data_IF_621915637555
#
_entry.id   IF_621915637555
#
_cell.length_a   1.000
_cell.length_b   1.000
_cell.length_c   1.000
_cell.angle_alpha   90.00
_cell.angle_beta   90.00
_cell.angle_gamma   90.00
#
_symmetry.space_group_name_H-M   'P 1'
#
loop_
_entity.id
_entity.type
_entity.pdbx_description
1 polymer ?
#
# COMPACT_ATOMS: atom_id res chain seq x y z
N UNK A 1 -14.64 -2.82 -7.57
CA UNK A 1 -15.54 -4.36 -7.44
C UNK A 1 -16.67 -3.65 -7.95
N UNK A 2 -18.27 -3.53 -7.18
CA UNK A 2 -19.52 -3.05 -7.67
C UNK A 2 -19.35 -2.68 -8.89
N UNK A 3 -18.36 -1.40 -9.62
CA UNK A 3 -18.43 -0.76 -10.64
C UNK A 3 -17.38 -1.48 -11.96
N UNK A 4 -16.98 -2.71 -11.47
CA UNK A 4 -16.63 -3.36 -12.78
C UNK A 4 -14.91 -3.29 -12.77
N UNK A 5 -14.55 -2.23 -11.82
CA UNK A 5 -13.22 -2.05 -11.63
C UNK A 5 -13.01 -3.23 -10.97
N UNK A 6 -12.27 -4.55 -11.10
CA UNK A 6 -11.79 -5.25 -9.97
C UNK A 6 -10.07 -5.24 -10.23
N UNK A 7 -9.92 -5.49 -8.86
CA UNK A 7 -8.66 -5.42 -8.65
C UNK A 7 -7.72 -5.99 -9.07
N UNK A 8 -6.51 -6.32 -9.79
CA UNK A 8 -5.75 -7.20 -10.74
C UNK A 8 -4.35 -7.40 -9.92
N UNK A 9 -3.83 -8.74 -10.16
CA UNK A 9 -2.35 -8.79 -9.24
C UNK A 9 -1.92 -9.76 -10.61
N UNK A 10 -0.59 -9.86 -11.10
CA UNK A 10 0.21 -10.79 -11.41
C UNK A 10 1.06 -11.36 -10.06
N UNK A 11 0.63 -12.78 -10.03
CA UNK A 11 1.46 -13.83 -9.33
C UNK A 11 2.50 -13.76 -9.78
N UNK A 12 3.77 -13.99 -9.24
CA UNK A 12 5.29 -14.00 -9.93
C UNK A 12 6.19 -14.98 -9.06
N UNK A 13 7.03 -15.34 -9.13
CA UNK A 13 7.83 -16.10 -8.63
C UNK A 13 9.68 -15.58 -8.90
N UNK A 14 10.83 -15.50 -8.14
CA UNK A 14 11.80 -15.42 -8.42
C UNK A 14 12.26 -17.46 -8.23
N UNK A 15 12.57 -18.19 -9.24
CA UNK A 15 13.19 -18.98 -9.18
C UNK A 15 14.62 -19.31 -9.05
N UNK A 16 15.06 -20.06 -7.99
CA UNK A 16 16.79 -19.94 -8.01
C UNK A 16 17.07 -21.45 -7.81
N UNK A 17 18.35 -22.30 -8.30
CA UNK A 17 19.19 -23.04 -7.64
C UNK A 17 19.76 -22.84 -6.38
N UNK A 18 19.94 -23.91 -5.35
CA UNK A 18 21.04 -23.94 -4.01
C UNK A 18 22.28 -23.64 -4.65
N UNK A 19 22.81 -23.75 -5.61
CA UNK A 19 24.18 -23.12 -6.13
C UNK A 19 24.08 -21.39 -6.39
N UNK A 20 22.50 -20.71 -7.26
CA UNK A 20 22.53 -20.06 -6.81
C UNK A 20 21.82 -19.17 -5.82
N UNK A 21 21.99 -19.79 -4.70
CA UNK A 21 21.27 -19.19 -3.47
C UNK A 21 22.63 -18.52 -2.82
N UNK A 22 23.33 -20.15 -2.49
CA UNK A 22 24.86 -19.78 -1.55
C UNK A 22 25.74 -18.83 -2.85
N UNK A 23 25.42 -18.18 -3.95
CA UNK A 23 26.43 -17.41 -4.18
C UNK A 23 26.12 -15.95 -4.14
N UNK A 24 24.98 -15.72 -3.53
CA UNK A 24 24.17 -14.35 -3.02
C UNK A 24 25.19 -13.85 -1.90
N UNK A 25 25.40 -12.63 -1.69
CA UNK A 25 26.10 -11.96 -0.51
C UNK A 25 25.62 -11.91 0.53
N UNK A 26 24.01 -12.70 0.71
CA UNK A 26 23.39 -12.46 2.00
C UNK A 26 22.36 -13.91 1.93
N UNK A 27 22.73 -14.55 3.08
CA UNK A 27 21.53 -15.75 3.51
C UNK A 27 19.95 -15.54 2.58
N UNK A 28 19.78 -16.33 2.06
CA UNK A 28 17.71 -16.16 1.23
C UNK A 28 17.06 -16.50 2.44
N UNK A 29 17.68 -17.37 3.33
CA UNK A 29 16.68 -17.76 4.60
C UNK A 29 16.66 -16.48 5.36
N UNK A 30 17.58 -14.95 5.49
CA UNK A 30 17.17 -14.19 6.71
C UNK A 30 15.49 -13.62 5.79
N UNK A 31 14.78 -13.29 6.44
CA UNK A 31 13.87 -12.51 6.12
C UNK A 31 13.58 -11.01 6.37
N UNK A 32 15.05 -10.64 6.77
CA UNK A 32 15.13 -9.19 6.11
C UNK A 32 16.16 -8.74 5.19
N UNK A 33 16.12 -9.82 4.35
CA UNK A 33 16.76 -9.65 2.64
C UNK A 33 16.10 -10.28 1.66
N UNK A 34 15.96 -8.90 0.81
CA UNK A 34 15.71 -9.19 -0.27
C UNK A 34 16.50 -9.92 -1.66
N UNK A 35 15.79 -10.32 -2.53
CA UNK A 35 16.50 -10.95 -3.77
C UNK A 35 16.61 -9.69 -5.22
N UNK A 36 16.79 -8.77 -4.95
CA UNK A 36 16.88 -7.24 -6.21
C UNK A 36 15.91 -8.34 -7.47
N UNK A 37 15.74 -7.64 -7.96
CA UNK A 37 14.82 -8.27 -9.55
C UNK A 37 16.02 -8.36 -10.85
N UNK A 38 16.47 -7.42 -10.60
CA UNK A 38 18.50 -7.08 -11.05
C UNK A 38 18.85 -8.50 -11.04
N UNK A 39 18.91 -9.18 -10.02
CA UNK A 39 19.71 -10.47 -9.93
C UNK A 39 18.75 -11.66 -10.12
N UNK A 40 17.80 -11.57 -9.93
CA UNK A 40 16.65 -13.10 -9.98
C UNK A 40 15.64 -12.37 -10.46
N UNK A 41 15.56 -12.13 -11.86
CA UNK A 41 14.06 -11.63 -12.25
C UNK A 41 12.66 -12.89 -12.02
N UNK A 42 11.64 -11.85 -11.84
CA UNK A 42 10.10 -12.15 -11.58
C UNK A 42 9.88 -12.82 -12.40
N UNK A 43 9.39 -13.81 -12.56
CA UNK A 43 8.40 -15.03 -13.63
C UNK A 43 7.17 -15.06 -13.44
N UNK A 44 6.62 -14.03 -14.18
CA UNK A 44 5.02 -14.22 -14.03
C UNK A 44 4.40 -15.63 -14.09
N UNK A 45 3.47 -16.42 -13.31
CA UNK A 45 3.01 -17.88 -13.78
C UNK A 45 1.58 -17.50 -13.24
N UNK A 46 0.85 -16.51 -13.21
CA UNK A 46 -0.12 -16.91 -12.84
C UNK A 46 -0.76 -14.98 -12.97
N UNK A 47 -1.98 -14.87 -12.62
CA UNK A 47 -3.24 -13.65 -12.71
C UNK A 47 -4.12 -13.91 -11.62
N UNK A 48 -4.32 -13.23 -10.12
CA UNK A 48 -5.39 -13.16 -9.81
C UNK A 48 -6.21 -11.58 -9.81
N UNK A 49 -7.68 -11.42 -9.80
CA UNK A 49 -8.59 -10.93 -10.00
C UNK A 49 -9.48 -11.15 -9.10
N UNK A 50 -9.77 -9.94 -7.94
CA UNK A 50 -11.22 -9.85 -6.99
C UNK A 50 -12.45 -9.25 -7.50
N UNK A 51 -13.05 -10.16 -7.90
CA UNK A 51 -14.17 -9.63 -8.74
C UNK A 51 -15.68 -9.83 -7.80
N UNK A 52 -15.70 -10.11 -6.99
CA UNK A 52 -16.92 -9.96 -5.48
C UNK A 52 -16.40 -9.55 -4.48
N UNK A 53 -17.66 -8.78 -3.48
CA UNK A 53 -17.32 -8.50 -2.63
C UNK A 53 -17.78 -9.29 -1.32
N UNK A 54 -18.15 -9.38 -0.15
CA UNK A 54 -18.49 -10.73 0.72
C UNK A 54 -19.82 -10.09 0.66
N UNK A 55 -20.96 -11.10 1.14
CA UNK A 55 -21.86 -10.62 0.93
C UNK A 55 -22.35 -10.29 2.64
N UNK A 56 -21.29 -11.18 3.75
CA UNK A 56 -21.43 -10.72 5.18
C UNK A 56 -19.59 -10.26 5.50
N UNK A 57 -19.35 -9.28 6.25
CA UNK A 57 -18.09 -8.76 6.10
C UNK A 57 -17.71 -9.47 7.47
N UNK A 58 -18.71 -9.91 8.92
CA UNK A 58 -18.28 -10.64 9.79
C UNK A 58 -18.41 -12.19 9.31
N UNK A 59 -18.95 -13.02 8.92
CA UNK A 59 -19.32 -14.41 8.19
C UNK A 59 -17.86 -14.34 7.30
N UNK A 60 -17.69 -13.54 6.58
CA UNK A 60 -16.47 -13.88 5.61
C UNK A 60 -15.51 -13.36 5.91
N UNK A 61 -15.05 -11.96 5.97
CA UNK A 61 -14.04 -11.32 6.18
C UNK A 61 -12.97 -11.24 7.77
N UNK A 62 -14.03 -11.36 8.67
CA UNK A 62 -13.69 -11.33 10.05
C UNK A 62 -13.50 -12.60 10.82
N UNK A 63 -14.55 -13.72 9.88
CA UNK A 63 -13.91 -15.53 10.35
C UNK A 63 -13.03 -15.92 9.44
N UNK A 64 -12.61 -15.62 8.47
CA UNK A 64 -11.61 -16.12 7.74
C UNK A 64 -10.08 -16.55 8.59
N UNK A 65 -9.78 -17.50 8.73
CA UNK A 65 -8.14 -18.20 9.15
C UNK A 65 -7.85 -18.34 7.75
N UNK A 66 -6.45 -17.58 7.24
CA UNK A 66 -5.15 -17.74 7.11
C UNK A 66 -3.72 -18.24 7.56
N UNK A 67 -3.39 -19.50 7.23
CA UNK A 67 -2.12 -19.74 7.56
C UNK A 67 -0.90 -20.24 7.00
N UNK A 68 0.28 -19.78 6.95
CA UNK A 68 1.60 -20.35 6.53
C UNK A 68 1.57 -21.62 6.23
N UNK A 69 1.21 -22.66 7.36
CA UNK A 69 1.60 -24.07 7.20
C UNK A 69 0.08 -24.92 6.43
N UNK A 70 -0.66 -24.28 5.66
CA UNK A 70 -1.59 -24.76 4.55
C UNK A 70 -1.01 -24.47 3.39
N UNK A 71 0.12 -25.73 3.18
CA UNK A 71 0.66 -25.61 1.67
C UNK A 71 0.09 -26.97 1.19
N UNK A 72 0.43 -26.90 0.08
CA UNK A 72 -0.31 -28.32 -0.83
C UNK A 72 0.80 -29.07 -1.04
N UNK A 73 1.01 -30.35 -1.54
CA UNK A 73 2.11 -30.66 -2.72
C UNK A 73 2.80 -30.11 -3.17
N UNK A 74 3.69 -30.34 -3.62
CA UNK A 74 4.22 -29.14 -4.72
C UNK A 74 4.99 -27.92 -3.96
N UNK A 75 4.48 -27.48 -2.72
CA UNK A 75 5.22 -26.33 -2.11
C UNK A 75 5.36 -26.74 -0.40
N UNK A 76 6.94 -26.26 -0.15
CA UNK A 76 7.29 -27.20 1.28
C UNK A 76 8.28 -25.87 1.46
N UNK A 77 8.60 -25.96 2.96
CA UNK A 77 9.37 -24.87 3.57
C UNK A 77 11.12 -24.96 3.58
N UNK A 78 11.07 -23.26 3.84
CA UNK A 78 12.49 -23.27 4.31
C UNK A 78 13.11 -23.59 5.60
N UNK A 79 14.45 -23.52 6.05
CA UNK A 79 14.88 -22.75 7.54
C UNK A 79 15.00 -22.14 7.56
N UNK A 80 14.35 -20.08 7.07
CA UNK A 80 13.87 -19.37 7.60
C UNK A 80 13.44 -19.37 9.25
N UNK A 81 14.22 -19.14 9.81
CA UNK A 81 14.19 -18.77 11.63
C UNK A 81 12.27 -17.95 11.84
N UNK A 82 11.96 -17.57 11.25
CA UNK A 82 10.91 -16.69 11.66
C UNK A 82 9.74 -17.15 10.56
N UNK A 83 9.78 -17.95 9.98
CA UNK A 83 9.08 -18.68 8.94
C UNK A 83 8.65 -20.19 9.38
N UNK A 84 9.78 -20.75 10.35
CA UNK A 84 9.48 -21.83 11.72
C UNK A 84 8.27 -21.56 12.71
N UNK A 85 8.86 -20.11 13.00
CA UNK A 85 7.84 -19.64 14.61
C UNK A 85 6.75 -19.70 13.77
N UNK A 86 6.04 -19.12 12.34
CA UNK A 86 5.11 -18.73 12.06
C UNK A 86 4.00 -20.29 11.54
N UNK A 87 4.65 -21.10 11.91
CA UNK A 87 4.07 -22.32 10.95
C UNK A 87 3.16 -22.71 12.32
N UNK A 88 4.08 -22.49 13.60
CA UNK A 88 3.30 -23.17 14.89
C UNK A 88 1.81 -21.81 14.86
N UNK A 89 2.06 -20.32 14.87
CA UNK A 89 1.83 -19.63 15.69
C UNK A 89 -0.36 -19.56 15.01
N UNK A 90 0.10 -19.60 13.26
CA UNK A 90 -1.51 -18.93 13.52
C UNK A 90 -2.48 -20.30 13.02
N UNK A 91 -2.29 -21.39 13.61
CA UNK A 91 -3.01 -22.51 14.15
C UNK A 91 -3.72 -21.95 15.55
N UNK A 92 -2.28 -21.82 16.83
CA UNK A 92 -2.78 -21.55 17.62
C UNK A 92 -3.52 -20.51 17.85
N UNK A 93 -3.52 -19.21 17.15
CA UNK A 93 -4.31 -18.15 17.42
C UNK A 93 -6.00 -18.34 17.21
N UNK A 94 -6.18 -19.39 16.39
CA UNK A 94 -7.29 -19.82 15.79
C UNK A 94 -8.38 -20.58 16.95
N UNK A 95 -7.69 -21.01 18.07
CA UNK A 95 -8.23 -21.47 18.63
C UNK A 95 -9.14 -20.59 20.01
N UNK A 96 -8.41 -19.27 20.02
CA UNK A 96 -9.08 -18.66 20.93
C UNK A 96 -9.83 -17.64 19.71
N UNK A 97 -9.34 -17.36 18.87
CA UNK A 97 -9.92 -15.90 18.19
C UNK A 97 -11.30 -16.66 17.28
N UNK A 98 -11.20 -17.89 17.12
CA UNK A 98 -12.60 -18.59 16.69
C UNK A 98 -13.28 -19.29 17.03
N UNK A 99 -12.57 -19.41 18.98
CA UNK A 99 -13.17 -20.50 19.84
C UNK A 99 -13.32 -21.83 19.54
N UNK A 100 -12.59 -22.11 18.64
CA UNK A 100 -12.79 -23.36 18.19
C UNK A 100 -11.65 -24.14 17.78
N UNK A 101 -11.44 -25.37 17.51
CA UNK A 101 -10.21 -26.47 16.86
C UNK A 101 -11.27 -26.85 15.27
N UNK A 102 -12.84 -26.38 15.62
CA UNK A 102 -13.55 -26.33 14.27
C UNK A 102 -13.34 -25.52 13.33
N UNK A 103 -12.86 -24.27 13.64
CA UNK A 103 -12.81 -23.13 12.74
C UNK A 103 -12.45 -23.68 10.98
N UNK A 104 -11.82 -24.73 10.50
CA UNK A 104 -12.24 -25.03 9.84
C UNK A 104 -13.59 -25.53 8.90
N UNK A 105 -14.02 -25.75 9.84
CA UNK A 105 -15.91 -25.98 9.56
C UNK A 105 -16.69 -24.57 9.47
N UNK A 106 -16.10 -23.11 9.45
CA UNK A 106 -16.75 -22.23 9.41
C UNK A 106 -16.79 -22.12 7.48
N UNK A 107 -18.00 -21.49 6.79
CA UNK A 107 -17.71 -21.84 5.31
C UNK A 107 -16.89 -21.22 5.12
N UNK A 108 -16.00 -19.87 5.07
CA UNK A 108 -15.13 -19.21 4.62
C UNK A 108 -13.67 -19.94 4.27
N UNK A 109 -13.99 -20.98 5.29
CA UNK A 109 -12.93 -21.43 5.91
C UNK A 109 -12.77 -22.98 5.19
N UNK A 110 -14.06 -23.62 4.91
CA UNK A 110 -14.06 -25.22 3.94
C UNK A 110 -13.16 -25.07 2.90
N UNK A 111 -12.79 -26.66 3.02
CA UNK A 111 -12.02 -27.18 1.67
C UNK A 111 -12.81 -27.03 0.92
N UNK A 112 -12.94 -26.80 -1.06
CA UNK A 112 -13.37 -27.44 -2.22
C UNK A 112 -13.46 -28.88 -2.13
N UNK A 113 -12.55 -29.35 -1.53
CA UNK A 113 -11.73 -30.62 -2.07
C UNK A 113 -12.30 -31.31 -1.06
N UNK A 114 -12.44 -32.40 -1.15
CA UNK A 114 -12.75 -33.90 -0.16
C UNK A 114 -11.88 -33.44 0.75
N UNK A 115 -12.31 -33.52 1.97
CA UNK A 115 -10.90 -33.65 3.46
C UNK A 115 -11.85 -34.97 4.19
N UNK A 116 -10.94 -36.01 4.53
CA UNK A 116 -11.57 -36.96 5.53
C UNK A 116 -10.31 -37.20 6.51
N UNK A 117 -10.55 -37.35 8.30
CA UNK A 117 -9.43 -37.80 8.87
C UNK A 117 -10.09 -38.38 10.27
N UNK A 118 -9.76 -38.53 11.08
CA UNK A 118 -10.12 -39.35 12.12
C UNK A 118 -10.23 -38.47 13.37
N UNK A 119 -10.05 -37.11 13.18
CA UNK A 119 -10.33 -35.93 14.20
C UNK A 119 -11.93 -36.00 14.08
N UNK A 120 -11.72 -35.71 15.76
CA UNK A 120 -13.54 -35.92 16.33
C UNK A 120 -13.53 -34.56 17.26
N UNK A 121 -15.24 -34.66 17.15
CA UNK A 121 -15.13 -33.35 18.48
C UNK A 121 -15.13 -31.89 19.00
N UNK A 122 -14.92 -31.58 19.53
CA UNK A 122 -14.30 -30.19 19.64
C UNK A 122 -15.92 -28.96 20.25
N UNK A 123 -15.15 -28.22 20.46
CA UNK A 123 -16.06 -27.00 20.73
C UNK A 123 -17.20 -26.74 19.37
N UNK A 124 -18.11 -26.42 19.24
CA UNK A 124 -18.92 -26.01 17.57
C UNK A 124 -18.54 -27.09 16.51
N UNK A 125 -19.00 -28.32 17.02
CA UNK A 125 -18.36 -29.17 15.96
C UNK A 125 -19.99 -29.25 15.33
N UNK A 126 -19.53 -29.04 13.63
CA UNK A 126 -20.91 -28.82 12.76
C UNK A 126 -21.04 -30.60 12.16
N UNK A 127 -19.79 -31.06 11.35
CA UNK A 127 -20.00 -32.38 11.03
C UNK A 127 -20.27 -33.38 11.60
N UNK A 128 -21.08 -34.12 11.23
CA UNK A 128 -21.50 -35.78 11.90
C UNK A 128 -20.55 -36.76 11.59
N UNK A 129 -19.30 -37.10 11.62
CA UNK A 129 -18.78 -37.99 11.28
C UNK A 129 -19.36 -39.65 11.35
N UNK A 130 -19.25 -40.00 10.18
CA UNK A 130 -19.99 -41.59 10.33
C UNK A 130 -19.11 -43.06 10.72
N UNK A 131 -19.41 -43.55 10.79
CA UNK A 131 -18.71 -44.82 11.04
C UNK A 131 -17.98 -44.90 12.56
N UNK A 132 -17.92 -46.30 13.15
CA UNK A 132 -17.02 -46.74 14.37
C UNK A 132 -15.73 -46.54 14.42
N UNK A 133 -15.19 -46.41 13.28
CA UNK A 133 -13.77 -45.76 13.43
C UNK A 133 -13.09 -44.21 13.67
N UNK A 134 -12.17 -44.14 14.42
CA UNK A 134 -12.10 -42.99 14.98
C UNK A 134 -10.23 -43.25 15.01
N UNK A 135 -9.49 -43.84 14.39
CA UNK A 135 -8.31 -44.66 14.91
C UNK A 135 -8.01 -44.76 13.66
N UNK A 136 -6.09 -45.47 13.29
CA UNK A 136 -5.20 -46.09 12.35
C UNK A 136 -4.06 -46.55 12.80
N UNK A 137 -3.93 -47.55 12.88
CA UNK A 137 -4.61 -48.75 12.06
C UNK A 137 -6.06 -48.95 12.33
N UNK A 138 -6.71 -49.42 11.36
CA UNK A 138 -7.75 -50.20 12.21
C UNK A 138 -8.46 -51.18 10.77
N UNK A 139 -8.86 -52.44 11.74
CA UNK A 139 -9.53 -53.33 10.36
C UNK A 139 -10.76 -53.26 10.52
N UNK A 140 -11.69 -52.20 11.42
CA UNK A 140 -13.39 -51.81 11.46
C UNK A 140 -13.47 -51.47 10.42
N UNK A 141 -13.46 -51.44 9.35
CA UNK A 141 -14.71 -51.40 7.95
C UNK A 141 -13.48 -50.95 6.77
N UNK A 142 -14.22 -51.15 5.29
CA UNK A 142 -13.61 -50.11 4.40
C UNK A 142 -13.67 -48.79 4.26
N UNK A 143 -14.20 -48.37 4.69
CA UNK A 143 -14.80 -46.76 4.41
C UNK A 143 -13.71 -45.90 5.52
N UNK A 144 -12.50 -46.27 5.55
CA UNK A 144 -11.74 -45.40 6.54
C UNK A 144 -10.92 -44.64 6.38
N UNK A 145 -10.58 -43.36 6.40
CA UNK A 145 -9.67 -42.71 5.27
C UNK A 145 -8.33 -43.30 5.74
N UNK A 146 -7.68 -43.73 4.97
CA UNK A 146 -6.24 -43.77 4.72
C UNK A 146 -5.09 -43.40 4.15
N UNK A 147 -3.91 -43.24 4.41
CA UNK A 147 -2.51 -42.82 3.67
C UNK A 147 -3.02 -43.11 2.26
N UNK A 148 -2.39 -41.64 1.17
CA UNK A 148 -2.00 -41.45 -0.08
C UNK A 148 -0.43 -41.49 -0.09
N UNK A 149 -0.12 -43.24 -0.44
CA UNK A 149 1.10 -43.49 -0.37
C UNK A 149 1.74 -42.54 -1.90
N UNK A 150 1.04 -42.50 -3.22
CA UNK A 150 1.00 -41.96 -4.34
C UNK A 150 1.20 -40.50 -4.72
N UNK A 151 -0.06 -39.88 -3.44
CA UNK A 151 -0.13 -38.64 -3.78
C UNK A 151 0.72 -37.62 -2.21
N UNK A 152 0.30 -38.04 -1.14
CA UNK A 152 0.50 -38.04 -0.50
C UNK A 152 1.43 -36.39 0.47
N UNK A 153 1.31 -35.44 0.97
CA UNK A 153 2.30 -34.58 1.10
C UNK A 153 3.84 -35.16 1.48
N UNK A 154 5.13 -34.77 1.16
CA UNK A 154 6.15 -35.53 1.50
C UNK A 154 6.78 -34.15 1.37
N UNK A 155 7.47 -34.23 2.81
CA UNK A 155 8.81 -32.84 3.09
C UNK A 155 9.64 -33.70 2.07
N UNK A 156 10.25 -32.29 1.70
CA UNK A 156 11.65 -32.57 0.73
C UNK A 156 12.94 -32.88 1.99
N UNK A 157 13.45 -33.96 1.30
CA UNK A 157 14.41 -34.53 2.56
C UNK A 157 15.96 -33.78 2.29
N UNK A 158 15.53 -32.59 3.26
CA UNK A 158 16.63 -31.98 3.40
C UNK A 158 17.65 -32.33 4.24
N UNK A 159 19.07 -32.24 3.98
CA UNK A 159 20.25 -32.88 4.95
C UNK A 159 20.11 -31.71 5.86
N UNK A 160 19.91 -32.23 7.19
CA UNK A 160 20.15 -30.97 8.30
C UNK A 160 21.62 -31.82 9.62
N UNK A 161 22.32 -30.88 9.46
CA UNK A 161 23.42 -31.21 10.41
C UNK A 161 23.69 -29.79 11.33
N UNK A 162 24.49 -29.87 12.48
CA UNK A 162 24.76 -29.51 13.21
C UNK A 162 24.76 -29.82 15.04
N UNK A 163 24.53 -28.58 15.81
CA UNK A 163 24.19 -28.25 17.23
C UNK A 163 23.10 -28.19 17.08
N UNK A 164 22.10 -28.32 18.37
CA UNK A 164 20.88 -28.21 18.84
C UNK A 164 21.58 -26.37 19.70
N UNK A 165 21.75 -25.37 19.22
CA UNK A 165 22.11 -23.73 19.60
C UNK A 165 20.21 -23.17 19.28
N UNK A 166 20.67 -22.06 20.70
CA UNK A 166 19.82 -21.08 20.25
C UNK A 166 20.08 -19.68 19.95
N UNK A 167 21.23 -19.74 18.64
CA UNK A 167 22.27 -18.67 18.02
C UNK A 167 21.48 -18.38 16.69
N UNK A 168 21.98 -16.82 16.35
CA UNK A 168 21.42 -16.43 15.09
C UNK A 168 22.63 -16.78 14.31
N UNK A 169 22.65 -17.18 13.03
CA UNK A 169 23.71 -16.91 12.26
C UNK A 169 24.48 -16.17 11.82
N UNK A 170 25.86 -15.68 12.18
CA UNK A 170 26.63 -15.12 11.24
C UNK A 170 26.57 -14.10 10.06
N UNK A 171 25.77 -15.12 9.49
CA UNK A 171 25.25 -14.47 7.71
C UNK A 171 23.84 -13.48 7.64
N UNK A 172 23.32 -13.54 9.23
CA UNK A 172 22.22 -12.45 9.24
C UNK A 172 22.88 -11.25 10.13
N UNK A 173 24.20 -11.23 10.23
CA UNK A 173 24.95 -9.90 10.85
C UNK A 173 24.87 -8.58 10.25
N UNK A 174 24.42 -8.71 8.80
CA UNK A 174 24.56 -7.35 7.90
C UNK A 174 22.93 -7.03 7.99
N UNK A 175 22.95 -5.58 8.65
CA UNK A 175 22.17 -4.87 9.13
C UNK A 175 21.65 -3.79 8.11
N UNK A 176 23.24 -3.39 7.32
CA UNK A 176 22.59 -2.37 6.30
C UNK A 176 22.95 -1.55 5.13
N UNK A 177 23.74 -2.98 4.48
CA UNK A 177 24.09 -3.26 2.93
C UNK A 177 22.57 -2.81 2.36
N UNK A 178 21.40 -3.24 2.45
CA UNK A 178 20.20 -3.25 2.09
C UNK A 178 19.53 -1.98 2.06
N UNK A 179 19.60 -1.83 3.53
CA UNK A 179 18.80 -0.77 3.90
C UNK A 179 19.21 0.55 2.98
N UNK A 180 20.26 0.51 2.93
CA UNK A 180 21.86 1.72 1.65
C UNK A 180 20.83 1.29 0.72
N UNK A 181 21.44 0.06 -0.21
CA UNK A 181 20.75 -0.06 -1.36
C UNK A 181 19.40 0.22 -1.56
N UNK A 182 18.23 0.25 -0.57
CA UNK A 182 17.13 0.96 -0.84
C UNK A 182 17.00 2.00 -0.36
N UNK A 183 17.64 2.98 0.00
CA UNK A 183 17.70 4.26 0.06
C UNK A 183 17.85 4.93 -1.15
N UNK A 184 19.50 3.96 -1.68
CA UNK A 184 20.16 4.75 -3.45
C UNK A 184 18.83 4.56 -4.53
N UNK A 185 17.79 3.50 -3.86
CA UNK A 185 16.92 2.65 -5.05
C UNK A 185 15.90 3.90 -5.19
N UNK A 186 15.39 4.99 -4.54
CA UNK A 186 14.39 5.59 -4.37
C UNK A 186 14.82 6.99 -4.73
N UNK A 187 13.71 7.21 -5.74
CA UNK A 187 13.51 8.93 -6.60
C UNK A 187 13.89 9.92 -5.11
N UNK A 188 14.55 10.65 -5.67
CA UNK A 188 14.65 12.29 -5.27
C UNK A 188 13.51 12.85 -4.34
N UNK A 189 12.23 12.88 -4.34
CA UNK A 189 10.72 12.72 -3.73
C UNK A 189 10.72 11.76 -2.80
N UNK A 190 10.92 10.43 -3.00
CA UNK A 190 11.30 9.34 -2.55
C UNK A 190 12.00 9.74 -1.16
N UNK A 191 13.01 10.55 -1.60
CA UNK A 191 14.24 10.07 -0.41
C UNK A 191 13.82 11.11 0.71
N UNK A 192 13.24 11.88 -0.12
CA UNK A 192 12.96 13.20 0.90
C UNK A 192 11.62 12.59 1.88
N UNK A 193 10.61 12.10 1.38
CA UNK A 193 9.70 11.52 2.38
C UNK A 193 10.41 10.35 3.14
N UNK A 194 11.24 9.76 2.94
CA UNK A 194 11.90 9.34 4.29
C UNK A 194 12.58 9.95 5.70
N UNK A 195 13.13 10.96 4.78
CA UNK A 195 13.97 11.58 6.05
C UNK A 195 12.59 12.47 6.72
N UNK A 196 11.70 12.66 5.61
CA UNK A 196 10.46 13.75 6.59
C UNK A 196 9.88 12.26 7.72
N UNK A 197 10.15 11.74 7.39
CA UNK A 197 8.82 10.45 7.84
C UNK A 197 9.68 9.83 9.78
N UNK A 198 11.20 9.94 9.20
CA UNK A 198 11.94 9.97 10.13
C UNK A 198 12.33 10.52 10.92
N UNK A 199 12.23 12.26 10.63
CA UNK A 199 11.69 13.40 11.75
C UNK A 199 10.78 12.98 12.00
N UNK A 200 9.67 12.85 11.72
CA UNK A 200 8.10 13.49 12.24
C UNK A 200 8.08 12.04 13.14
N UNK A 201 8.37 10.69 13.08
CA UNK A 201 8.37 9.97 14.05
C UNK A 201 9.60 9.94 15.24
N UNK A 202 10.75 10.50 15.21
CA UNK A 202 11.67 10.95 15.86
C UNK A 202 11.24 11.90 17.29
N UNK A 203 10.48 12.87 16.53
CA UNK A 203 10.17 14.04 16.58
C UNK A 203 9.44 13.56 17.90
N UNK A 204 8.28 12.78 17.64
CA UNK A 204 7.34 11.79 18.89
C UNK A 204 8.00 11.51 19.67
N UNK A 205 8.94 10.65 19.85
CA UNK A 205 9.88 10.07 21.05
C UNK A 205 10.76 11.02 22.16
N UNK A 206 9.57 11.15 23.44
CA UNK A 206 10.13 11.80 24.17
C UNK A 206 11.66 11.61 24.57
N UNK A 207 12.12 10.67 24.55
CA UNK A 207 13.50 10.01 25.01
C UNK A 207 14.56 10.35 23.94
N UNK A 208 15.37 11.48 24.72
CA UNK A 208 16.68 12.05 23.40
C UNK A 208 17.17 11.09 22.89
N UNK A 209 18.40 9.99 24.44
CA UNK A 209 18.88 8.80 23.35
C UNK A 209 18.28 7.55 22.93
N UNK A 210 17.12 7.51 22.25
CA UNK A 210 16.60 6.73 21.85
C UNK A 210 16.28 7.59 20.11
N UNK A 211 16.51 8.76 20.21
CA UNK A 211 16.53 9.69 19.02
C UNK A 211 18.93 9.45 18.53
N UNK A 212 18.78 9.58 19.26
CA UNK A 212 20.38 9.06 19.34
C UNK A 212 21.03 8.14 18.71
N UNK A 213 20.64 7.26 19.07
CA UNK A 213 20.51 5.71 19.25
C UNK A 213 20.24 5.46 17.53
N UNK A 214 19.30 6.31 17.13
CA UNK A 214 18.58 6.08 15.57
C UNK A 214 19.44 6.70 14.84
N UNK A 215 19.90 7.88 15.01
CA UNK A 215 20.76 8.45 13.79
C UNK A 215 22.32 7.59 13.91
N UNK A 216 22.87 7.09 15.55
CA UNK A 216 23.79 6.03 15.45
C UNK A 216 23.38 5.03 14.34
N UNK A 217 22.47 4.57 14.13
CA UNK A 217 22.36 3.45 13.16
C UNK A 217 21.92 4.09 11.69
N UNK A 218 21.11 5.19 11.53
CA UNK A 218 21.18 5.49 10.18
C UNK A 218 22.52 6.34 9.53
N UNK A 219 23.34 6.46 10.73
CA UNK A 219 24.76 7.10 9.73
C UNK A 219 25.50 5.69 9.01
N UNK A 220 25.38 4.68 9.59
CA UNK A 220 25.88 3.23 9.17
C UNK A 220 25.37 2.71 8.10
N UNK A 221 23.72 3.52 7.58
CA UNK A 221 23.32 2.93 6.35
C UNK A 221 24.14 4.20 5.30
N UNK A 222 23.59 5.43 5.78
CA UNK A 222 24.04 6.54 4.73
C UNK A 222 25.04 7.84 5.67
N UNK A 223 25.25 8.06 5.44
CA UNK A 223 25.96 9.76 6.34
C UNK A 223 25.08 11.00 5.66
N UNK A 224 25.06 10.91 4.58
CA UNK A 224 23.96 12.44 4.20
C UNK A 224 22.35 12.25 4.58
N UNK A 225 21.93 10.72 4.68
CA UNK A 225 20.49 10.80 5.17
C UNK A 225 20.54 10.97 6.65
N UNK A 226 21.67 10.11 7.48
CA UNK A 226 21.56 10.55 9.28
C UNK A 226 21.43 11.97 9.26
N UNK A 227 22.49 13.09 8.59
CA UNK A 227 22.90 14.43 8.71
C UNK A 227 21.50 15.62 8.38
N UNK A 228 20.50 14.58 7.61
CA UNK A 228 19.31 15.43 7.23
C UNK A 228 18.44 15.15 8.38
N UNK A 229 18.42 13.63 8.57
CA UNK A 229 17.63 13.54 9.81
C UNK A 229 17.52 14.63 11.24
N UNK A 230 19.30 14.33 11.82
CA UNK A 230 19.33 15.21 12.39
C UNK A 230 19.48 16.57 12.41
N UNK A 231 19.48 17.41 11.48
CA UNK A 231 19.14 18.99 11.04
C UNK A 231 17.45 18.88 11.28
N UNK A 232 16.48 18.00 10.71
CA UNK A 232 15.37 18.26 10.94
C UNK A 232 14.75 18.33 12.58
N UNK A 233 15.52 17.30 13.70
CA UNK A 233 15.47 17.15 14.79
C UNK A 233 16.13 17.91 15.55
N UNK A 234 16.96 18.96 15.09
CA UNK A 234 17.98 19.74 15.69
C UNK A 234 18.68 19.30 16.75
N UNK A 235 18.91 17.93 16.20
CA UNK A 235 20.07 17.56 16.91
C UNK A 235 21.55 17.89 16.35
N UNK A 236 22.30 18.09 17.16
CA UNK A 236 23.78 18.99 16.53
C UNK A 236 24.76 18.04 17.57
N UNK A 237 26.03 17.93 16.63
CA UNK A 237 27.28 17.42 17.07
C UNK A 237 27.31 16.32 16.64
N UNK A 238 28.45 15.66 16.63
CA UNK A 238 28.64 13.98 15.86
C UNK A 238 28.11 13.42 16.19
N UNK A 239 27.66 12.66 15.04
CA UNK A 239 26.66 11.13 15.27
C UNK A 239 27.67 10.36 15.53
N UNK A 240 28.15 9.65 16.78
CA UNK A 240 29.13 8.32 16.51
C UNK A 240 27.89 6.62 15.80
N UNK A 241 28.70 6.45 14.88
CA UNK A 241 28.18 4.75 14.67
C UNK A 241 27.92 4.00 16.02
N UNK A 242 26.61 3.43 15.41
CA UNK A 242 26.45 2.26 16.00
C UNK A 242 27.37 1.04 15.72
N UNK A 243 27.31 0.20 16.84
CA UNK A 243 27.82 -1.12 16.22
C UNK A 243 27.73 -2.08 15.62
N UNK A 244 28.12 -2.15 14.46
CA UNK A 244 27.64 -3.21 13.06
C UNK A 244 28.56 -4.49 13.62
N UNK A 245 27.74 -5.48 13.46
CA UNK A 245 28.70 -6.88 12.91
C UNK A 245 29.19 -7.01 11.83
N UNK A 246 28.74 -6.74 10.75
CA UNK A 246 29.02 -6.89 9.75
C UNK A 246 28.85 -5.39 9.02
N UNK A 247 29.83 -4.37 8.68
CA UNK A 247 29.79 -3.22 8.09
C UNK A 247 29.07 -3.24 6.55
N UNK A 248 28.44 -1.86 6.64
CA UNK A 248 27.39 -1.70 5.42
C UNK A 248 28.35 -2.19 3.81
N UNK A 249 28.27 -3.25 3.02
CA UNK A 249 28.60 -2.95 1.70
C UNK A 249 28.00 -2.21 0.98
N UNK A 250 28.85 -1.86 -0.21
CA UNK A 250 28.24 -1.17 -1.90
C UNK A 250 27.84 -2.04 -2.35
N UNK A 251 26.20 -1.91 -2.56
CA UNK A 251 25.06 -2.63 -3.66
C UNK A 251 24.52 -1.52 -4.84
N UNK A 252 24.55 -2.21 -6.12
CA UNK A 252 23.76 -1.43 -7.02
C UNK A 252 22.38 -1.32 -6.60
N UNK A 253 22.08 -0.24 -6.63
CA UNK A 253 20.96 -0.02 -6.18
C UNK A 253 19.48 -0.52 -7.42
N UNK A 254 18.45 -1.07 -6.54
CA UNK A 254 17.26 -1.77 -7.69
C UNK A 254 16.07 -1.11 -7.83
N UNK A 255 15.93 -0.43 -9.29
CA UNK A 255 14.79 0.56 -9.11
C UNK A 255 13.51 0.22 -9.01
N UNK A 256 13.46 -1.46 -9.15
CA UNK A 256 12.46 -2.14 -9.38
C UNK A 256 11.81 -1.69 -7.73
N UNK A 257 12.63 -1.25 -6.36
CA UNK A 257 12.08 -1.03 -4.77
C UNK A 257 11.33 0.54 -4.89
N UNK A 258 11.56 1.65 -6.01
CA UNK A 258 11.39 2.75 -5.80
C UNK A 258 9.47 2.46 -6.12
N UNK A 259 8.45 3.28 -6.05
CA UNK A 259 7.02 3.28 -6.23
C UNK A 259 7.11 4.07 -7.07
N UNK A 260 7.56 5.36 -7.17
CA UNK A 260 7.58 6.28 -8.47
C UNK A 260 8.59 6.01 -9.50
N UNK A 261 9.52 5.39 -9.60
CA UNK A 261 10.20 4.97 -10.93
C UNK A 261 9.42 4.12 -11.56
N UNK A 262 8.80 2.68 -10.41
CA UNK A 262 7.74 1.68 -11.79
C UNK A 262 6.12 2.22 -11.41
N UNK A 263 6.07 3.10 -11.06
CA UNK A 263 4.28 3.80 -11.19
C UNK A 263 4.02 4.24 -12.90
N UNK A 264 3.13 3.00 -13.34
CA UNK A 264 2.27 3.62 -14.64
C UNK A 264 1.86 4.75 -14.19
N UNK A 265 2.13 5.59 -15.93
CA UNK A 265 1.01 6.78 -15.85
C UNK A 265 -0.08 6.70 -16.22
N UNK A 266 -1.13 7.34 -15.41
CA UNK A 266 -2.85 7.16 -16.23
C UNK A 266 -3.54 7.48 -14.79
N UNK A 267 -5.03 7.52 -14.92
CA UNK A 267 -5.93 7.77 -14.01
C UNK A 267 -6.96 6.49 -13.72
N UNK A 268 -6.92 5.33 -14.86
CA UNK A 268 -7.50 4.21 -14.65
C UNK A 268 -7.66 3.62 -12.97
N UNK A 269 -8.85 3.38 -12.30
CA UNK A 269 -9.62 3.44 -11.33
C UNK A 269 -9.58 4.56 -10.29
N UNK A 270 -8.64 5.88 -10.54
CA UNK A 270 -8.51 6.97 -9.89
C UNK A 270 -9.64 8.52 -9.65
N UNK A 271 -10.14 8.94 -8.74
CA UNK A 271 -11.13 10.09 -8.57
C UNK A 271 -10.39 11.30 -9.09
N UNK A 272 -11.62 11.92 -9.45
CA UNK A 272 -11.21 13.71 -9.49
C UNK A 272 -12.77 14.27 -9.19
N UNK A 273 -12.16 15.24 -8.19
CA UNK A 273 -13.23 15.94 -7.35
C UNK A 273 -13.43 17.04 -8.02
N UNK A 274 -14.32 17.39 -8.82
CA UNK A 274 -15.35 19.01 -9.14
C UNK A 274 -16.02 19.97 -7.84
N UNK A 275 -15.57 20.86 -7.67
CA UNK A 275 -16.05 21.65 -6.92
C UNK A 275 -16.42 22.66 -7.52
N UNK A 276 -17.70 22.77 -7.39
CA UNK A 276 -19.24 23.26 -8.35
C UNK A 276 -19.94 24.59 -7.24
N UNK A 277 -20.82 25.67 -7.84
CA UNK A 277 -21.38 25.82 -7.11
C UNK A 277 -22.90 26.22 -7.77
N UNK A 278 -23.71 26.96 -7.23
CA UNK A 278 -25.07 27.24 -8.50
C UNK A 278 -24.24 28.14 -9.30
N UNK A 279 -25.21 28.05 -10.80
CA UNK A 279 -24.54 28.99 -11.81
C UNK A 279 -23.51 28.45 -12.65
N UNK A 280 -22.90 27.40 -12.08
CA UNK A 280 -21.58 26.36 -12.76
C UNK A 280 -21.65 25.92 -14.02
N UNK A 281 -20.80 26.39 -15.07
CA UNK A 281 -21.24 26.22 -16.64
C UNK A 281 -21.49 24.49 -16.81
N UNK A 282 -22.47 24.17 -17.71
CA UNK A 282 -22.97 22.84 -18.18
C UNK A 282 -22.21 22.10 -19.09
N UNK A 283 -21.54 23.40 -19.98
CA UNK A 283 -21.02 22.13 -21.02
C UNK A 283 -19.27 22.19 -20.46
N UNK A 284 -19.07 23.02 -19.43
CA UNK A 284 -17.77 22.81 -18.80
C UNK A 284 -17.57 21.46 -18.48
N UNK A 285 -18.63 21.36 -17.28
CA UNK A 285 -19.09 19.85 -16.81
C UNK A 285 -18.68 18.89 -17.02
N UNK A 286 -19.91 18.88 -17.70
CA UNK A 286 -19.93 17.65 -19.14
C UNK A 286 -18.62 17.26 -20.00
N UNK A 287 -18.03 18.14 -20.52
CA UNK A 287 -16.29 17.86 -21.22
C UNK A 287 -15.68 17.68 -19.65
N UNK A 288 -15.53 18.08 -18.91
CA UNK A 288 -14.45 17.49 -17.60
C UNK A 288 -15.27 16.10 -17.47
N UNK A 289 -16.58 15.54 -17.44
CA UNK A 289 -16.61 14.39 -16.98
C UNK A 289 -16.56 13.14 -17.99
N UNK A 290 -17.04 13.67 -19.25
CA UNK A 290 -16.87 12.62 -20.75
C UNK A 290 -14.84 12.70 -20.21
N UNK A 291 -14.06 13.66 -20.50
CA UNK A 291 -12.59 13.11 -20.80
C UNK A 291 -12.20 12.53 -19.09
N UNK A 292 -12.90 12.83 -18.32
CA UNK A 292 -12.26 11.96 -16.76
C UNK A 292 -12.54 10.33 -16.94
N UNK A 293 -14.31 10.28 -17.58
CA UNK A 293 -14.34 8.77 -17.73
C UNK A 293 -13.56 7.96 -19.09
N UNK A 294 -13.25 8.47 -20.02
CA UNK A 294 -12.25 8.31 -21.11
C UNK A 294 -11.26 7.73 -20.66
N UNK A 295 -10.44 8.80 -19.70
CA UNK A 295 -9.23 8.28 -18.89
C UNK A 295 -9.12 7.24 -18.09
N UNK A 296 -10.16 6.38 -17.88
CA UNK A 296 -10.98 5.41 -17.21
C UNK A 296 -11.11 5.74 -15.51
N UNK A 297 -10.97 7.11 -15.40
CA UNK A 297 -11.76 7.80 -13.63
C UNK A 297 -12.63 7.75 -13.70
N UNK A 298 -12.87 8.02 -12.02
CA UNK A 298 -14.53 8.55 -12.12
C UNK A 298 -14.35 9.97 -11.55
N UNK A 299 -14.97 10.96 -12.10
CA UNK A 299 -16.07 12.33 -11.58
C UNK A 299 -16.62 12.43 -10.42
N UNK A 300 -16.29 12.64 -9.77
CA UNK A 300 -17.17 12.90 -8.62
C UNK A 300 -17.24 14.71 -8.29
N UNK A 301 -18.52 14.99 -7.98
CA UNK A 301 -19.02 16.34 -7.91
C UNK A 301 -19.30 16.63 -6.55
N UNK A 302 -18.53 18.25 -6.01
CA UNK A 302 -18.58 17.74 -4.46
C UNK A 302 -18.97 19.77 -4.69
N UNK A 303 -20.02 20.15 -3.76
CA UNK A 303 -21.12 21.23 -3.95
C UNK A 303 -20.96 21.67 -2.34
N UNK A 304 -21.43 23.01 -2.24
CA UNK A 304 -21.92 23.33 -1.23
C UNK A 304 -23.44 22.74 -0.05
N UNK A 305 -24.49 21.93 -1.00
CA UNK A 305 -24.78 21.36 -0.77
C UNK A 305 -24.79 19.91 -1.16
N UNK A 306 -24.98 18.62 -0.27
CA UNK A 306 -25.42 17.17 -0.72
C UNK A 306 -26.68 17.25 -2.26
N UNK A 307 -27.65 17.89 -2.21
CA UNK A 307 -28.57 18.09 -2.90
C UNK A 307 -28.00 18.43 -4.35
N UNK A 308 -26.71 18.80 -4.27
CA UNK A 308 -26.65 19.37 -5.85
C UNK A 308 -26.50 20.99 -5.66
N UNK A 309 -26.54 21.72 -7.12
CA UNK A 309 -26.76 23.06 -7.43
C UNK A 309 -27.39 22.94 -8.92
N UNK A 310 -27.78 24.26 -9.00
CA UNK A 310 -28.42 24.50 -9.94
C UNK A 310 -27.39 24.89 -10.59
N UNK A 311 -27.27 24.70 -12.22
CA UNK A 311 -25.94 24.52 -13.11
C UNK A 311 -26.67 26.04 -14.08
N UNK A 312 -25.90 26.78 -14.63
CA UNK A 312 -26.42 28.06 -15.76
C UNK A 312 -27.32 27.79 -16.46
N UNK A 313 -27.81 26.78 -17.28
CA UNK A 313 -28.98 26.38 -17.88
C UNK A 313 -30.35 26.05 -17.07
N UNK A 314 -29.88 26.24 -15.44
CA UNK A 314 -31.40 25.48 -14.82
C UNK A 314 -31.41 24.34 -14.71
N UNK A 315 -30.61 23.16 -14.88
CA UNK A 315 -30.37 21.82 -14.33
C UNK A 315 -30.17 21.71 -13.24
N UNK A 316 -30.74 20.66 -12.47
CA UNK A 316 -30.45 20.34 -10.79
C UNK A 316 -29.07 19.13 -11.37
N UNK A 317 -27.48 19.67 -10.61
CA UNK A 317 -26.50 18.94 -10.90
C UNK A 317 -26.60 18.05 -9.63
N UNK A 318 -26.79 16.91 -9.57
CA UNK A 318 -27.14 16.60 -8.41
C UNK A 318 -24.91 15.88 -7.46
N UNK A 319 -24.88 16.27 -6.56
CA UNK A 319 -23.70 15.92 -5.84
C UNK A 319 -23.42 14.82 -4.93
N UNK A 320 -22.15 14.50 -5.42
CA UNK A 320 -21.24 12.99 -4.61
C UNK A 320 -21.15 13.88 -3.25
N UNK A 321 -20.77 14.86 -2.64
CA UNK A 321 -20.52 15.44 -1.62
C UNK A 321 -20.69 17.09 -1.46
N UNK A 322 -20.95 17.07 -0.06
CA UNK A 322 -20.89 18.44 0.52
C UNK A 322 -19.94 18.72 0.90
N UNK A 323 -19.26 20.13 0.41
CA UNK A 323 -18.06 20.68 0.56
C UNK A 323 -17.17 20.29 1.88
N UNK A 324 -17.56 19.74 3.32
CA UNK A 324 -16.97 19.58 4.15
C UNK A 324 -17.47 18.06 4.61
N UNK A 325 -18.07 17.30 3.45
CA UNK A 325 -18.05 15.46 3.70
C UNK A 325 -16.96 14.70 2.49
N UNK A 326 -16.38 15.93 1.47
CA UNK A 326 -15.69 15.80 0.49
C UNK A 326 -14.52 16.51 0.36
N UNK A 327 -13.58 16.45 1.36
CA UNK A 327 -12.54 16.98 1.96
C UNK A 327 -11.44 16.66 1.02
N UNK A 328 -10.45 17.75 -0.28
CA UNK A 328 -9.67 16.78 -0.98
C UNK A 328 -9.12 15.61 -1.17
N UNK A 329 -8.20 15.38 0.31
CA UNK A 329 -7.55 14.37 0.19
C UNK A 329 -8.27 12.75 -0.16
N UNK A 330 -9.65 13.01 -0.49
CA UNK A 330 -10.03 11.82 -1.02
C UNK A 330 -10.47 11.28 -2.75
N UNK A 331 -9.64 12.85 -3.15
CA UNK A 331 -9.59 12.26 -5.02
C UNK A 331 -7.93 12.85 -5.31
N UNK A 332 -7.47 12.25 -6.22
CA UNK A 332 -6.38 12.42 -6.82
C UNK A 332 -5.93 13.39 -7.19
N UNK A 333 -7.14 14.39 -7.96
CA UNK A 333 -6.55 15.56 -8.78
C UNK A 333 -7.95 16.45 -8.30
N UNK A 334 -8.25 17.26 -8.64
CA UNK A 334 -8.78 18.47 -8.41
C UNK A 334 -9.05 19.60 -9.95
N UNK A 335 -10.81 19.59 -9.70
CA UNK A 335 -11.19 20.57 -10.98
C UNK A 335 -12.01 22.07 -10.11
N UNK A 336 -11.53 23.01 -10.22
CA UNK A 336 -12.42 24.26 -9.66
C UNK A 336 -13.26 25.01 -10.03
N UNK A 337 -14.44 24.49 -10.59
CA UNK A 337 -15.55 25.71 -11.80
C UNK A 337 -17.01 26.17 -10.84
N UNK A 338 -16.40 26.74 -9.57
CA UNK A 338 -17.52 27.94 -9.09
C UNK A 338 -17.89 28.69 -10.40
N UNK A 339 -19.19 28.91 -10.11
CA UNK A 339 -19.65 31.19 -10.78
C UNK A 339 -19.23 31.86 -9.81
N UNK A 340 -18.84 33.09 -10.76
CA UNK A 340 -18.15 34.12 -9.77
C UNK A 340 -19.20 34.41 -8.63
N UNK A 341 -20.18 34.45 -8.35
CA UNK A 341 -20.97 34.51 -6.90
C UNK A 341 -20.10 33.57 -6.14
N UNK A 342 -20.76 32.21 -6.57
CA UNK A 342 -20.08 31.41 -5.65
C UNK A 342 -18.74 30.98 -5.36
N UNK A 343 -17.64 31.78 -5.92
CA UNK A 343 -16.62 31.81 -5.82
C UNK A 343 -16.39 32.54 -4.81
N UNK A 344 -16.73 33.60 -5.12
CA UNK A 344 -16.77 34.36 -3.80
C UNK A 344 -17.20 34.11 -2.27
N UNK A 345 -18.51 33.37 -2.63
CA UNK A 345 -18.82 32.91 -1.31
C UNK A 345 -18.13 31.93 -0.83
N UNK A 346 -17.72 31.00 -1.33
CA UNK A 346 -17.26 29.57 -0.82
C UNK A 346 -15.38 30.24 -0.15
N UNK A 347 -14.97 31.53 -0.81
CA UNK A 347 -14.21 32.41 -0.58
C UNK A 347 -14.15 32.86 1.05
N UNK A 348 -15.01 33.16 1.62
CA UNK A 348 -15.49 32.99 3.05
C UNK A 348 -15.73 31.62 4.01
N UNK A 349 -15.39 30.90 3.34
CA UNK A 349 -16.19 29.78 3.73
C UNK A 349 -14.41 28.80 3.79
N UNK A 350 -13.75 28.35 5.41
CA UNK A 350 -12.73 28.11 5.90
C UNK A 350 -12.48 26.52 5.34
N UNK A 351 -13.55 25.48 4.65
CA UNK A 351 -13.87 24.51 4.65
C UNK A 351 -13.18 24.70 2.62
N UNK A 352 -13.66 25.30 2.01
CA UNK A 352 -13.40 25.48 0.44
C UNK A 352 -12.20 26.13 0.26
N UNK A 353 -11.34 27.27 1.50
CA UNK A 353 -10.24 27.63 1.39
C UNK A 353 -9.23 26.43 1.72
N UNK A 354 -9.76 25.44 2.60
CA UNK A 354 -8.68 24.32 3.02
C UNK A 354 -8.72 23.15 1.96
N UNK A 355 -9.97 23.32 1.28
CA UNK A 355 -9.96 22.31 0.42
C UNK A 355 -8.60 22.40 -0.52
N UNK A 356 -8.41 23.97 -1.63
CA UNK A 356 -7.36 24.05 -2.50
C UNK A 356 -6.47 24.38 -1.72
N UNK A 357 -6.01 24.62 -0.57
CA UNK A 357 -4.75 24.54 0.15
C UNK A 357 -3.97 23.42 0.29
N UNK A 358 -4.81 21.89 0.61
CA UNK A 358 -4.71 20.79 0.86
C UNK A 358 -4.45 20.55 -0.40
N UNK A 359 -5.56 20.80 -1.42
CA UNK A 359 -5.15 20.12 -2.68
C UNK A 359 -3.88 20.69 -3.24
N UNK A 360 -3.22 21.46 -3.36
CA UNK A 360 -2.04 22.06 -3.72
C UNK A 360 -0.52 21.87 -3.01
N UNK A 361 -1.18 22.00 -1.36
CA UNK A 361 0.04 21.43 -0.16
C UNK A 361 -0.11 19.25 -0.41
N UNK A 362 -0.86 19.09 -0.95
CA UNK A 362 -0.99 17.47 -1.50
C UNK A 362 0.01 17.30 -3.02
N UNK A 363 0.28 18.49 -3.88
CA UNK A 363 1.10 17.87 -4.79
C UNK A 363 0.13 17.61 -6.15
N UNK A 364 -1.18 17.78 -6.10
CA UNK A 364 -2.64 17.40 -6.70
C UNK A 364 -2.68 18.75 -8.02
N UNK A 365 -3.04 17.78 -8.94
CA UNK A 365 -3.32 18.82 -10.40
C UNK A 365 -4.65 19.40 -9.73
N UNK A 366 -4.29 20.85 -10.63
CA UNK A 366 -5.41 21.44 -9.97
C UNK A 366 -6.18 22.30 -11.36
N UNK A 367 -6.92 21.77 -11.68
CA UNK A 367 -7.94 22.97 -12.77
C UNK A 367 -8.92 23.36 -12.34
N UNK A 368 -9.07 24.76 -12.64
CA UNK A 368 -9.38 25.97 -12.28
C UNK A 368 -10.35 27.04 -12.96
N UNK A 369 -11.11 27.53 -12.87
CA UNK A 369 -11.77 28.67 -13.57
C UNK A 369 -11.15 30.24 -13.06
N UNK A 370 -11.17 31.15 -13.83
CA UNK A 370 -11.09 32.50 -13.17
C UNK A 370 -11.94 32.93 -11.92
N UNK A 371 -12.86 32.73 -11.77
CA UNK A 371 -14.22 32.79 -10.77
C UNK A 371 -13.77 31.78 -9.41
N UNK A 372 -12.59 31.45 -9.71
CA UNK A 372 -11.92 30.11 -8.14
C UNK A 372 -10.49 31.28 -7.31
N UNK A 373 -10.35 32.05 -8.29
CA UNK A 373 -9.09 32.89 -7.68
C UNK A 373 -9.33 33.47 -6.53
N UNK A 374 -10.71 33.91 -5.72
CA UNK A 374 -11.08 33.97 -4.57
C UNK A 374 -10.92 33.10 -3.36
N UNK A 375 -10.31 32.03 -3.97
CA UNK A 375 -10.32 30.71 -3.06
C UNK A 375 -8.51 30.89 -3.00
N UNK A 376 -7.30 30.64 -4.31
CA UNK A 376 -6.54 30.88 -4.33
C UNK A 376 -5.65 32.40 -3.03
N UNK A 377 -6.40 33.30 -3.27
CA UNK A 377 -5.93 34.30 -2.50
C UNK A 377 -6.34 33.68 -1.26
N UNK A 378 -7.33 33.73 -0.88
CA UNK A 378 -7.60 33.47 0.64
C UNK A 378 -6.65 32.04 0.87
N UNK A 379 -6.90 30.93 0.73
CA UNK A 379 -5.70 29.95 0.35
C UNK A 379 -3.87 30.68 0.53
N UNK A 380 -3.64 31.78 0.65
CA UNK A 380 -2.14 32.26 0.52
C UNK A 380 -1.57 31.94 -0.62
N UNK A 381 -2.29 31.45 -1.80
CA UNK A 381 -1.75 30.70 -2.53
C UNK A 381 -1.09 31.82 -3.95
N UNK A 382 -1.51 33.21 -3.89
CA UNK A 382 -1.75 34.26 -4.73
C UNK A 382 0.11 34.00 -5.48
N UNK A 383 0.72 33.87 -4.94
CA UNK A 383 2.44 33.82 -5.32
C UNK A 383 2.26 32.60 -6.11
N UNK A 384 1.46 31.67 -6.09
CA UNK A 384 1.81 30.81 -6.86
C UNK A 384 1.38 31.00 -8.47
N UNK A 385 2.52 31.05 -9.25
CA UNK A 385 2.68 31.22 -10.50
C UNK A 385 2.28 30.01 -11.32
N UNK A 386 0.93 30.25 -11.94
CA UNK A 386 0.04 29.15 -13.11
C UNK A 386 1.16 28.77 -14.16
N UNK A 387 1.56 29.88 -14.65
CA UNK A 387 2.76 29.40 -15.73
C UNK A 387 4.22 29.03 -15.56
N UNK A 388 4.46 28.58 -13.69
CA UNK A 388 6.04 28.09 -13.45
C UNK A 388 5.31 26.72 -12.32
N UNK A 389 4.11 26.70 -12.41
CA UNK A 389 3.71 25.02 -11.76
C UNK A 389 2.53 24.20 -13.03
N UNK A 390 3.44 23.16 -13.12
CA UNK A 390 2.83 22.35 -14.18
C UNK A 390 1.47 21.62 -13.78
N UNK A 391 1.37 21.75 -12.33
CA UNK A 391 -0.30 21.28 -12.58
C UNK A 391 -1.25 22.49 -12.14
N UNK A 392 -1.50 23.36 -11.74
CA UNK A 392 -2.07 24.43 -12.10
C UNK A 392 -2.54 25.08 -13.78
N UNK A 393 -3.97 24.48 -13.69
CA UNK A 393 -4.36 24.46 -15.52
C UNK A 393 -5.76 25.59 -15.31
N UNK A 394 -5.14 26.40 -15.67
CA UNK A 394 -5.92 27.58 -15.55
C UNK A 394 -7.12 27.47 -17.82
N UNK A 395 -8.15 27.60 -17.27
CA UNK A 395 -9.24 26.66 -18.24
C UNK A 395 -9.58 27.83 -19.41
N UNK A 396 -9.42 28.44 -19.17
CA UNK A 396 -9.40 29.71 -20.48
C UNK A 396 -7.89 29.94 -20.91
N UNK A 397 -7.08 29.10 -20.74
CA UNK A 397 -5.80 29.54 -21.21
C UNK A 397 -5.21 27.98 -21.27
N UNK A 398 -6.09 26.81 -21.25
CA UNK A 398 -5.44 25.38 -21.25
C UNK A 398 -6.72 25.01 -21.42
N UNK A 399 -7.05 23.77 -22.10
CA UNK A 399 -7.97 22.89 -21.98
C UNK A 399 -8.13 21.69 -20.86
N UNK A 400 -9.06 20.75 -21.01
CA UNK A 400 -9.61 19.83 -20.11
C UNK A 400 -8.63 18.78 -20.44
N UNK A 401 -8.15 18.61 -22.02
CA UNK A 401 -7.24 17.76 -22.17
C UNK A 401 -5.96 17.66 -21.59
N UNK A 402 -5.03 18.97 -21.23
CA UNK A 402 -4.47 19.46 -20.66
C UNK A 402 -4.46 19.06 -19.12
N UNK A 403 -5.28 19.01 -18.54
CA UNK A 403 -5.72 18.65 -17.02
C UNK A 403 -5.63 16.98 -17.38
N UNK A 404 -6.26 16.51 -18.19
CA UNK A 404 -6.11 14.91 -17.97
C UNK A 404 -4.68 14.52 -18.14
N UNK A 405 -4.03 15.24 -18.98
CA UNK A 405 -2.85 14.97 -19.57
C UNK A 405 -1.57 15.16 -18.06
N UNK A 406 -1.76 16.82 -17.49
CA UNK A 406 -0.80 16.62 -16.28
C UNK A 406 -1.49 15.89 -15.26
N UNK A 407 -2.80 15.16 -14.81
CA UNK A 407 -3.22 14.81 -13.88
C UNK A 407 -2.79 12.91 -14.04
N UNK A 408 -2.49 13.28 -15.33
CA UNK A 408 -2.36 11.14 -15.05
C UNK A 408 -0.59 11.01 -15.56
N UNK A 409 0.30 12.47 -15.27
CA UNK A 409 1.50 12.18 -14.45
C UNK A 409 1.70 11.95 -12.64
N UNK A 410 0.52 11.95 -12.31
CA UNK A 410 -0.05 11.84 -10.71
C UNK A 410 0.22 13.31 -10.03
N UNK A 411 1.32 13.39 -8.81
CA UNK A 411 1.57 14.36 -8.42
C UNK A 411 2.67 15.42 -8.84
N UNK A 412 2.60 16.67 -8.48
CA UNK A 412 3.70 17.37 -8.82
C UNK A 412 5.02 17.71 -8.27
N UNK A 413 5.82 16.60 -8.18
CA UNK A 413 7.12 16.82 -7.33
C UNK A 413 7.71 18.12 -7.05
N UNK A 414 7.92 18.84 -7.87
CA UNK A 414 8.64 19.80 -8.21
C UNK A 414 8.01 21.35 -7.41
N UNK A 415 7.04 20.92 -7.14
CA UNK A 415 6.11 22.30 -6.22
C UNK A 415 6.59 21.79 -4.66
N UNK A 416 6.86 20.35 -4.39
CA UNK A 416 6.97 20.41 -2.91
C UNK A 416 8.11 20.92 -1.87
N UNK A 417 8.82 21.72 -2.60
CA UNK A 417 9.66 22.24 -1.74
C UNK A 417 9.61 24.08 -1.65
N UNK A 418 8.06 24.00 -2.51
CA UNK A 418 7.31 25.83 -1.80
C UNK A 418 6.73 25.47 -0.79
N UNK A 419 5.82 24.33 -0.70
CA UNK A 419 4.67 23.85 0.34
C UNK A 419 5.30 23.46 1.43
N UNK A 420 6.41 23.04 1.49
CA UNK A 420 7.15 22.33 3.01
C UNK A 420 9.11 22.27 2.61
N UNK A 421 9.13 22.50 3.92
CA UNK A 421 11.20 21.74 4.01
C UNK A 421 10.99 20.93 3.54
N UNK A 422 12.10 20.73 2.56
CA UNK A 422 12.88 19.22 2.37
C UNK A 422 14.04 20.06 3.30
N UNK A 423 14.81 18.64 3.94
CA UNK A 423 15.30 18.86 4.57
C UNK A 423 17.03 17.95 4.31
#
# INVERSE_FOLDING_TARGET
IDTGDFPEWQFCLQTFSQEEADALPFDVLDPTKVIPEEVIPLRVVGRMVLDRNPDNFFAETEQVAYCASHVVPGIDFTNDPLLQGRLFSYQDTQLKRLGSPNFHQIPINQPKCPFHNLQRDGHMRMDVPKGQVNYEPSSLGPDVARESQASGYRTFPNLETGEQLRVRPEAFGDHYTQARMFFFSQTKPEQDHIVAALIFELSKCDVARVREAMLARLINIDQTLALRVAAGLGVRGEITPAAAPIPAAEMDPSPALSLLAKAPPGLVGRKVGCLVTDGVDDALVAELKAAVEAAGAKLAIIAPTISGVTTAAGALLAADFRIDGGPSVLFDAVALLPSDEGGAALALEATAVNFVRDAFGHLKVIAYVPAAAPLFVKGGLSDANPDADAGLINLPKATVADFITAASGGRIWDREPLVRKVF
#
